data_IF_384509428421
#
_entry.id   IF_384509428421
#
_cell.length_a   1.000
_cell.length_b   1.000
_cell.length_c   1.000
_cell.angle_alpha   90.00
_cell.angle_beta   90.00
_cell.angle_gamma   90.00
#
_symmetry.space_group_name_H-M   'P 1'
#
loop_
_entity.id
_entity.type
_entity.pdbx_description
1 polymer ?
#
# COMPACT_ATOMS: atom_id res chain seq x y z
N UNK A 1 -3.13 -23.48 5.75
CA UNK A 1 -1.89 -22.84 6.28
C UNK A 1 -1.43 -22.85 4.82
N UNK A 2 -0.91 -21.67 4.42
CA UNK A 2 -0.02 -21.79 3.30
C UNK A 2 1.66 -21.90 3.76
N UNK A 3 1.93 -22.38 2.13
CA UNK A 3 3.68 -22.94 2.82
C UNK A 3 4.66 -21.85 2.79
N UNK A 4 5.41 -21.12 3.51
CA UNK A 4 6.18 -19.99 2.98
C UNK A 4 7.13 -20.31 2.18
N UNK A 5 7.30 -19.13 1.05
CA UNK A 5 8.41 -18.71 0.35
C UNK A 5 9.82 -18.63 0.69
N UNK A 6 9.77 -18.02 1.97
CA UNK A 6 10.94 -18.02 2.79
C UNK A 6 10.97 -17.91 4.40
N UNK A 7 11.59 -18.62 4.51
CA UNK A 7 11.46 -18.34 6.19
C UNK A 7 12.71 -18.38 7.09
N UNK A 8 13.35 -17.45 8.20
CA UNK A 8 14.55 -17.46 9.02
C UNK A 8 13.81 -17.21 10.63
N UNK A 9 14.71 -16.66 10.87
CA UNK A 9 14.56 -16.27 12.68
C UNK A 9 13.46 -15.10 12.59
N UNK A 10 13.79 -14.29 11.50
CA UNK A 10 13.43 -12.50 11.65
C UNK A 10 12.25 -12.62 10.72
N UNK A 11 11.69 -13.53 9.54
CA UNK A 11 11.22 -12.87 8.82
C UNK A 11 10.87 -14.30 7.72
N UNK A 12 9.28 -14.39 7.54
CA UNK A 12 8.42 -15.83 6.86
C UNK A 12 7.93 -14.51 5.87
N UNK A 13 8.20 -15.13 4.82
CA UNK A 13 7.75 -14.53 3.49
C UNK A 13 7.17 -15.22 2.47
N UNK A 14 5.86 -14.90 2.30
CA UNK A 14 4.48 -15.64 1.38
C UNK A 14 4.64 -14.83 0.00
N UNK A 15 4.44 -16.27 -1.24
CA UNK A 15 4.37 -15.38 -2.32
C UNK A 15 2.93 -15.70 -2.75
N UNK A 16 2.16 -14.43 -2.99
CA UNK A 16 0.89 -15.15 -3.61
C UNK A 16 -0.12 -13.77 -3.52
N UNK A 17 -1.51 -14.37 -3.39
CA UNK A 17 -2.48 -13.13 -3.48
C UNK A 17 -2.85 -12.83 -2.06
N UNK A 18 -2.48 -11.71 -1.46
CA UNK A 18 -2.94 -11.69 0.19
C UNK A 18 -4.58 -12.09 0.72
N UNK A 19 -5.17 -11.83 -0.28
CA UNK A 19 -6.65 -12.53 -0.24
C UNK A 19 -6.94 -13.69 0.29
N UNK A 20 -6.13 -14.23 -0.23
CA UNK A 20 -6.26 -15.77 0.42
C UNK A 20 -4.84 -16.44 1.05
N UNK A 21 -3.88 -16.05 1.05
CA UNK A 21 -2.93 -16.17 2.03
C UNK A 21 -3.29 -15.18 3.47
N UNK A 22 -3.51 -15.71 4.50
CA UNK A 22 -4.12 -15.13 5.96
C UNK A 22 -3.16 -15.12 6.86
N UNK A 23 -2.19 -15.63 6.93
CA UNK A 23 -1.24 -15.63 7.93
C UNK A 23 -0.97 -14.48 8.87
N UNK A 24 -0.62 -13.21 7.42
CA UNK A 24 -0.57 -12.09 7.74
C UNK A 24 -1.68 -10.93 8.68
N UNK A 25 -2.69 -12.15 8.78
CA UNK A 25 -3.70 -10.93 10.12
C UNK A 25 -2.92 -11.71 11.59
N UNK A 26 -2.66 -12.18 11.71
CA UNK A 26 -1.94 -12.55 13.06
C UNK A 26 -1.01 -11.89 13.44
N UNK A 27 -0.59 -10.44 12.41
CA UNK A 27 0.67 -9.77 12.79
C UNK A 27 0.14 -8.63 13.90
N UNK A 28 1.22 -7.82 14.38
CA UNK A 28 0.49 -6.59 15.63
C UNK A 28 -0.03 -5.63 14.68
N UNK A 29 0.70 -5.68 13.96
CA UNK A 29 0.71 -4.21 12.88
C UNK A 29 0.70 -4.63 11.59
N UNK A 30 -0.42 -3.78 10.52
CA UNK A 30 -0.21 -4.20 9.19
C UNK A 30 0.58 -2.67 8.57
N UNK A 31 1.60 -3.03 7.81
CA UNK A 31 2.30 -2.20 7.24
C UNK A 31 2.16 -2.46 5.69
N UNK A 32 1.41 -1.55 4.54
CA UNK A 32 1.71 -1.84 3.69
C UNK A 32 1.18 -0.75 2.27
N UNK A 33 1.76 -1.14 1.22
CA UNK A 33 1.70 -0.37 -0.10
C UNK A 33 0.79 -0.90 -1.03
N UNK A 34 -0.19 -0.95 -1.00
CA UNK A 34 -1.12 -1.71 -1.68
C UNK A 34 -1.62 -1.17 -3.14
N UNK A 35 -1.68 -1.65 -4.39
CA UNK A 35 -2.11 -1.22 -5.26
C UNK A 35 -3.36 -0.41 -5.44
N UNK A 36 -3.39 0.87 -5.70
CA UNK A 36 -4.59 1.64 -5.14
C UNK A 36 -5.24 1.99 -6.42
N UNK A 37 -5.61 2.11 -7.94
CA UNK A 37 -5.66 2.41 -8.60
C UNK A 37 -5.14 3.24 -9.74
N UNK A 38 -3.94 3.15 -9.51
CA UNK A 38 -3.09 3.88 -10.22
C UNK A 38 -2.78 3.21 -11.89
N UNK A 39 -3.26 2.03 -11.73
CA UNK A 39 -2.98 1.42 -13.33
C UNK A 39 -1.93 2.26 -13.87
N UNK A 40 -0.34 1.48 -13.40
CA UNK A 40 0.53 2.36 -13.11
C UNK A 40 1.36 1.35 -14.51
N UNK A 41 1.86 1.75 -15.28
CA UNK A 41 2.60 1.09 -16.18
C UNK A 41 4.37 2.11 -16.79
N UNK A 42 5.42 1.75 -16.70
CA UNK A 42 6.70 2.40 -16.78
C UNK A 42 6.91 2.97 -18.32
N UNK A 43 6.86 4.64 -18.41
CA UNK A 43 7.11 5.25 -19.66
C UNK A 43 8.47 5.29 -20.09
N UNK A 44 9.65 4.36 -19.39
CA UNK A 44 10.87 4.74 -19.61
C UNK A 44 11.45 3.66 -20.13
N UNK A 45 10.57 2.82 -20.18
CA UNK A 45 11.10 1.79 -21.21
C UNK A 45 10.18 1.41 -22.20
N UNK A 46 11.44 0.76 -23.48
CA UNK A 46 10.78 0.50 -24.75
C UNK A 46 9.93 -0.57 -24.68
N UNK A 47 10.01 -1.49 -23.71
CA UNK A 47 8.72 -2.14 -23.43
C UNK A 47 7.80 -2.01 -22.30
N UNK A 48 6.51 -2.63 -23.05
CA UNK A 48 5.24 -2.53 -22.27
C UNK A 48 5.20 -3.56 -21.36
N UNK A 49 5.55 -3.17 -19.99
CA UNK A 49 5.49 -4.14 -19.03
C UNK A 49 3.48 -4.43 -18.28
N UNK A 50 3.59 -5.56 -18.31
CA UNK A 50 1.91 -6.03 -17.37
C UNK A 50 1.40 -4.72 -16.40
N UNK A 51 0.90 -4.90 -16.31
CA UNK A 51 -0.04 -3.65 -15.39
C UNK A 51 0.02 -4.86 -14.03
N UNK A 52 -0.16 -3.71 -13.06
CA UNK A 52 0.26 -4.63 -11.59
C UNK A 52 -0.89 -4.89 -11.36
N UNK A 53 -1.01 -6.64 -11.22
CA UNK A 53 -2.57 -7.19 -10.57
C UNK A 53 -3.23 -6.02 -9.66
N UNK A 54 -4.37 -6.20 -9.75
CA UNK A 54 -5.25 -5.15 -8.92
C UNK A 54 -4.88 -3.61 -8.78
N UNK A 55 -4.28 -3.14 -9.76
CA UNK A 55 -3.99 -1.24 -9.93
C UNK A 55 -5.37 -1.00 -10.35
N UNK A 56 -6.38 -1.60 -11.05
CA UNK A 56 -7.22 -1.10 -12.06
C UNK A 56 -7.90 0.08 -11.38
N UNK A 57 -8.34 -0.36 -9.66
CA UNK A 57 -8.98 0.53 -8.74
C UNK A 57 -8.48 0.31 -6.60
N UNK A 58 -9.59 0.48 -5.94
CA UNK A 58 -8.90 0.40 -4.67
C UNK A 58 -9.30 -1.02 -4.58
N UNK A 59 -9.87 -1.97 -4.74
CA UNK A 59 -10.68 -3.09 -4.22
C UNK A 59 -9.65 -4.24 -3.56
N UNK A 60 -8.64 -4.13 -3.97
CA UNK A 60 -7.76 -4.99 -3.10
C UNK A 60 -7.09 -4.47 -1.75
N UNK A 61 -6.80 -3.02 -1.75
CA UNK A 61 -6.67 -2.13 -0.65
C UNK A 61 -7.94 -2.21 0.33
N UNK A 62 -9.06 -2.13 -0.02
CA UNK A 62 -10.45 -2.21 0.34
C UNK A 62 -10.33 -3.56 1.31
N UNK A 63 -10.27 -4.61 0.47
CA UNK A 63 -10.26 -5.79 1.00
C UNK A 63 -9.53 -6.28 2.09
N UNK A 64 -8.33 -6.00 1.64
CA UNK A 64 -7.07 -5.98 2.95
C UNK A 64 -7.54 -4.78 3.80
N UNK A 65 -8.38 -4.00 3.65
CA UNK A 65 -8.36 -3.23 5.25
C UNK A 65 -9.45 -3.56 6.12
N UNK A 66 -10.63 -4.21 5.36
CA UNK A 66 -12.13 -5.33 5.27
C UNK A 66 -11.48 -6.33 6.73
N UNK A 67 -10.27 -7.33 5.87
CA UNK A 67 -9.72 -8.42 6.51
C UNK A 67 -8.64 -8.07 7.45
N UNK A 68 -8.02 -7.05 8.14
CA UNK A 68 -7.51 -6.62 8.75
C UNK A 68 -8.39 -6.49 10.08
N UNK A 69 -9.60 -5.17 9.66
CA UNK A 69 -10.44 -5.03 10.67
C UNK A 69 -10.33 -3.79 10.67
N UNK A 70 -11.04 -3.20 11.65
CA UNK A 70 -11.46 -1.47 11.80
C UNK A 70 -10.68 -0.87 13.14
N UNK A 71 -10.00 -1.56 13.63
CA UNK A 71 -10.16 -1.61 15.46
C UNK A 71 -8.34 -2.11 15.43
N UNK A 72 -7.55 -2.32 14.74
CA UNK A 72 -6.21 -3.05 14.71
C UNK A 72 -5.58 -2.18 13.96
N UNK A 73 -3.96 -1.45 14.25
CA UNK A 73 -3.08 -0.51 13.61
C UNK A 73 -2.66 -0.77 12.36
N UNK A 74 -3.06 -0.19 11.36
CA UNK A 74 -2.58 -0.26 9.92
C UNK A 74 -1.98 0.95 9.62
N UNK A 75 -1.16 0.51 8.75
CA UNK A 75 -0.43 1.98 8.13
C UNK A 75 -0.22 1.25 6.39
N UNK A 76 -0.78 2.15 5.73
CA UNK A 76 -1.55 2.51 4.36
C UNK A 76 -0.63 3.38 3.35
N UNK A 77 0.43 3.18 2.46
CA UNK A 77 0.94 4.31 1.57
C UNK A 77 -0.31 4.15 0.46
N UNK A 78 -0.64 5.52 0.27
CA UNK A 78 -1.45 6.06 -0.70
C UNK A 78 -0.95 7.37 -1.58
N UNK A 79 -1.70 7.91 -2.45
CA UNK A 79 -1.74 9.37 -3.33
C UNK A 79 -3.17 9.94 -2.95
N UNK A 80 -2.81 11.24 -2.57
CA UNK A 80 -3.39 12.39 -2.86
C UNK A 80 -5.09 12.63 -3.95
N UNK A 81 -4.41 11.66 -5.12
CA UNK A 81 -5.41 11.53 -6.37
C UNK A 81 -6.48 10.61 -6.04
N UNK A 82 -5.85 9.74 -5.15
CA UNK A 82 -7.07 8.70 -4.51
C UNK A 82 -7.61 8.46 -2.88
N UNK A 83 -9.36 8.15 -3.45
CA UNK A 83 -9.52 7.92 -2.14
C UNK A 83 -9.35 7.72 -0.74
N UNK A 84 -8.95 7.85 0.50
CA UNK A 84 -8.99 7.43 1.39
C UNK A 84 -9.25 6.19 1.87
N UNK A 85 -8.51 4.80 2.58
CA UNK A 85 -9.57 3.94 3.19
C UNK A 85 -10.45 4.12 4.05
N UNK A 86 -11.41 3.38 3.85
CA UNK A 86 -12.59 3.25 4.99
C UNK A 86 -11.64 3.31 6.10
N UNK A 87 -12.30 4.84 7.40
CA UNK A 87 -11.48 4.57 8.76
C UNK A 87 -10.68 4.98 9.10
N UNK A 88 -9.97 5.93 8.10
CA UNK A 88 -8.44 6.96 8.26
C UNK A 88 -9.10 7.60 9.66
N UNK A 89 -7.85 7.42 10.14
CA UNK A 89 -7.80 8.21 11.64
C UNK A 89 -6.79 9.82 11.47
N UNK A 90 -6.07 9.03 10.53
CA UNK A 90 -4.84 10.17 10.34
C UNK A 90 -4.15 10.08 9.33
N UNK A 91 -3.48 11.18 8.57
CA UNK A 91 -2.71 11.35 7.28
C UNK A 91 -1.62 11.63 7.52
N UNK A 92 -0.55 11.19 7.07
CA UNK A 92 1.16 11.45 7.71
C UNK A 92 1.20 11.94 5.98
N UNK A 93 2.33 12.58 5.58
CA UNK A 93 3.05 12.60 4.53
C UNK A 93 4.58 12.44 4.54
N UNK A 94 5.08 11.34 3.91
CA UNK A 94 6.40 11.02 2.89
C UNK A 94 6.78 12.07 2.13
N UNK A 95 7.68 12.54 2.43
CA UNK A 95 8.43 14.10 1.38
C UNK A 95 9.00 13.20 1.25
N UNK A 96 9.06 13.30 -0.33
CA UNK A 96 10.54 12.69 -0.86
C UNK A 96 11.15 14.11 -1.23
N UNK A 97 12.39 14.02 -0.14
CA UNK A 97 13.87 15.12 -0.25
C UNK A 97 14.17 15.09 -1.52
N UNK A 98 14.64 14.18 -1.96
CA UNK A 98 15.24 14.27 -3.10
C UNK A 98 14.60 14.75 -4.45
N UNK A 99 14.75 14.65 -5.44
CA UNK A 99 14.29 15.23 -6.94
C UNK A 99 12.76 14.34 -7.10
N UNK A 100 11.97 14.88 -7.25
CA UNK A 100 10.61 14.51 -7.76
C UNK A 100 10.67 13.65 -9.11
N UNK A 101 10.00 12.39 -8.53
CA UNK A 101 10.05 11.82 -9.60
C UNK A 101 9.26 12.05 -11.09
N UNK A 102 9.54 11.59 -12.63
CA UNK A 102 8.70 12.48 -13.58
C UNK A 102 7.26 12.19 -13.18
N UNK A 103 6.43 11.31 -12.80
CA UNK A 103 5.16 11.27 -12.75
C UNK A 103 4.23 11.20 -13.59
N UNK A 104 3.20 11.62 -13.36
CA UNK A 104 2.10 12.23 -14.66
C UNK A 104 2.91 13.62 -14.86
N UNK A 105 2.95 13.59 -16.18
CA UNK A 105 3.95 14.47 -17.09
C UNK A 105 2.51 15.68 -17.26
N UNK A 106 1.02 14.80 -17.32
CA UNK A 106 0.08 16.82 -16.94
C UNK A 106 -0.27 17.24 -15.90
N UNK A 107 0.12 17.36 -14.48
CA UNK A 107 0.34 17.21 -13.60
C UNK A 107 1.39 18.64 -13.71
N UNK A 108 1.06 19.99 -12.93
CA UNK A 108 1.89 20.84 -12.96
C UNK A 108 3.26 20.88 -12.12
N UNK A 109 3.20 20.56 -11.75
CA UNK A 109 4.42 19.77 -10.70
C UNK A 109 4.79 18.69 -10.61
N UNK A 110 6.20 18.02 -10.92
CA UNK A 110 6.18 16.73 -9.95
C UNK A 110 6.00 16.17 -8.75
N UNK A 111 5.75 15.02 -8.83
CA UNK A 111 5.48 13.96 -7.53
C UNK A 111 6.57 14.24 -6.86
N UNK A 112 6.66 14.79 -5.17
CA UNK A 112 7.69 14.51 -4.21
C UNK A 112 6.88 14.10 -2.13
N UNK A 113 5.99 13.81 -2.65
CA UNK A 113 5.66 13.27 -1.88
C UNK A 113 3.99 12.00 -1.84
N UNK A 114 4.34 11.20 -1.11
CA UNK A 114 3.20 10.07 -1.03
C UNK A 114 2.51 10.71 0.37
N UNK A 115 0.83 10.17 0.27
CA UNK A 115 0.18 9.86 1.80
C UNK A 115 0.41 8.67 2.01
N UNK A 116 0.55 8.23 3.69
CA UNK A 116 0.58 7.80 4.92
C UNK A 116 -0.99 7.55 5.01
N UNK A 117 -1.50 6.48 5.27
CA UNK A 117 -2.97 6.71 5.71
C UNK A 117 -3.06 5.92 7.24
N UNK A 118 -3.32 6.48 8.03
CA UNK A 118 -3.18 5.58 9.65
C UNK A 118 -4.70 5.30 9.74
N UNK A 119 -4.65 3.92 10.12
CA UNK A 119 -6.04 2.87 10.39
C UNK A 119 -6.12 2.61 11.77
N UNK A 120 -7.02 2.79 12.54
CA UNK A 120 -7.33 1.80 13.70
C UNK A 120 -7.04 2.28 14.66
N UNK A 121 -6.76 1.51 15.74
CA UNK A 121 -6.76 1.61 17.05
C UNK A 121 -4.68 1.09 17.55
N UNK A 122 -4.34 1.75 18.85
CA UNK A 122 -3.32 1.33 19.12
C UNK A 122 -1.88 1.67 18.84
N UNK A 123 -2.09 3.16 18.33
CA UNK A 123 -1.28 4.09 17.89
C UNK A 123 -0.88 4.66 19.62
N UNK A 124 0.43 4.69 19.81
CA UNK A 124 0.89 5.32 21.07
C UNK A 124 1.13 7.12 20.72
N UNK A 125 1.24 8.12 21.04
CA UNK A 125 1.30 9.35 20.71
C UNK A 125 2.33 9.69 21.47
N UNK A 126 2.96 10.47 20.37
CA UNK A 126 4.81 10.85 20.60
C UNK A 126 4.31 12.61 21.03
#
# INVERSE_FOLDING_TARGET
MSTPYYEDDQVTLYHGDCREITEWLEADVLVTDPPYGMNFQSGHRRETFAKIAGDDDTAVRDAVAAMWGPDRPALMFGRWSVPAPAGERQRLIWHKASTPGMGDLTLPWGPNFEDIHLLGNGWDRE
#
